data_IF_940497316293
#
_entry.id   IF_940497316293
#
_cell.length_a   1.000
_cell.length_b   1.000
_cell.length_c   1.000
_cell.angle_alpha   90.00
_cell.angle_beta   90.00
_cell.angle_gamma   90.00
#
_symmetry.space_group_name_H-M   'P 1'
#
loop_
_entity.id
_entity.type
_entity.pdbx_description
1 polymer ?
#
# COMPACT_ATOMS: atom_id res chain seq x y z
N UNK A 1 11.52 -2.13 22.53
CA UNK A 1 9.97 -1.91 21.62
C UNK A 1 10.23 -2.76 20.48
N UNK A 2 9.14 -3.05 20.20
CA UNK A 2 9.14 -4.24 19.38
C UNK A 2 9.38 -3.38 18.10
N UNK A 3 10.10 -3.57 16.52
CA UNK A 3 10.04 -2.89 15.69
C UNK A 3 9.84 -3.91 14.18
N UNK A 4 8.62 -3.87 13.25
CA UNK A 4 8.94 -4.86 12.12
C UNK A 4 8.81 -4.17 11.08
N UNK A 5 10.27 -5.30 10.18
CA UNK A 5 10.56 -4.38 9.16
C UNK A 5 9.98 -5.54 8.04
N UNK A 6 10.24 -5.16 6.77
CA UNK A 6 9.40 -5.60 5.72
C UNK A 6 10.49 -5.93 4.59
N UNK A 7 10.59 -7.43 3.92
CA UNK A 7 11.56 -7.48 2.78
C UNK A 7 10.88 -8.11 1.96
N UNK A 8 11.10 -7.71 0.62
CA UNK A 8 10.94 -8.50 -0.97
C UNK A 8 11.95 -9.25 -1.32
N UNK A 9 12.46 -10.32 -1.26
CA UNK A 9 13.50 -11.02 -2.45
C UNK A 9 13.38 -11.14 -3.81
N UNK A 10 14.43 -10.61 -4.49
CA UNK A 10 14.71 -11.01 -5.80
C UNK A 10 14.45 -11.93 -6.64
N UNK A 11 13.67 -13.04 -6.31
CA UNK A 11 13.15 -14.45 -6.52
C UNK A 11 12.15 -14.80 -7.24
N UNK A 12 10.95 -13.63 -7.43
CA UNK A 12 10.11 -14.08 -8.01
C UNK A 12 8.74 -14.08 -7.01
N UNK A 13 9.66 -14.89 -5.83
CA UNK A 13 8.50 -15.61 -4.71
C UNK A 13 8.55 -14.01 -3.39
N UNK A 14 7.36 -13.70 -3.22
CA UNK A 14 7.19 -13.47 -2.25
C UNK A 14 6.81 -13.98 -0.60
N UNK A 15 8.36 -13.87 -0.52
CA UNK A 15 8.68 -14.64 0.84
C UNK A 15 7.98 -13.57 2.15
N UNK A 16 7.41 -13.41 3.04
CA UNK A 16 6.96 -12.47 4.30
C UNK A 16 7.87 -13.32 5.05
N UNK A 17 8.62 -12.65 5.79
CA UNK A 17 9.67 -12.82 6.63
C UNK A 17 9.12 -11.48 8.01
N UNK A 18 8.72 -12.55 9.21
CA UNK A 18 8.16 -11.64 10.07
C UNK A 18 9.25 -11.59 10.97
N UNK A 19 9.62 -10.54 11.37
CA UNK A 19 11.37 -10.20 12.03
C UNK A 19 11.15 -9.38 12.94
N UNK A 20 11.91 -9.85 14.20
CA UNK A 20 12.59 -9.30 15.24
C UNK A 20 13.36 -8.81 15.29
N UNK A 21 13.70 -7.25 15.93
CA UNK A 21 15.22 -6.43 16.14
C UNK A 21 15.54 -6.97 17.55
N UNK A 22 16.78 -7.33 17.91
CA UNK A 22 17.46 -7.64 19.06
C UNK A 22 17.93 -6.15 19.06
N UNK A 23 17.28 -5.63 20.54
CA UNK A 23 17.91 -4.35 20.97
C UNK A 23 19.94 -4.92 21.43
N UNK A 24 20.09 -3.60 20.51
CA UNK A 24 21.96 -4.06 20.86
C UNK A 24 21.48 -3.35 22.40
N UNK A 25 21.71 -4.56 23.60
CA UNK A 25 22.05 -4.05 24.99
C UNK A 25 24.24 -3.51 25.32
N UNK A 26 24.45 -2.90 24.26
CA UNK A 26 26.20 -2.61 24.48
C UNK A 26 26.42 -1.51 23.43
N UNK A 27 26.66 -0.38 24.17
CA UNK A 27 26.53 0.94 23.41
C UNK A 27 28.19 0.58 22.74
N UNK A 28 28.49 0.04 22.63
CA UNK A 28 30.16 -0.30 21.86
C UNK A 28 30.09 -0.86 20.18
N UNK A 29 28.58 -1.01 20.08
CA UNK A 29 28.76 -1.88 18.75
C UNK A 29 27.99 -1.28 17.34
N UNK A 30 28.83 0.29 17.11
CA UNK A 30 28.63 0.58 15.65
C UNK A 30 28.67 0.62 14.65
N UNK A 31 28.65 -0.92 14.72
CA UNK A 31 28.95 -1.62 13.07
C UNK A 31 27.76 -2.53 13.29
N UNK A 32 26.96 -2.99 14.11
CA UNK A 32 25.78 -3.57 14.33
C UNK A 32 24.87 -4.16 12.91
N UNK A 33 25.20 -4.63 11.72
CA UNK A 33 24.31 -5.27 10.80
C UNK A 33 22.85 -5.75 11.34
N UNK A 34 21.78 -5.51 11.21
CA UNK A 34 21.12 -5.33 11.58
C UNK A 34 20.51 -7.13 11.35
N UNK A 35 20.35 -7.96 13.00
CA UNK A 35 20.33 -8.87 12.66
C UNK A 35 18.91 -9.31 13.30
N UNK A 36 18.26 -9.82 12.10
CA UNK A 36 17.03 -10.54 12.10
C UNK A 36 16.89 -11.79 11.86
N UNK A 37 15.84 -12.23 12.95
CA UNK A 37 15.27 -13.66 13.17
C UNK A 37 13.79 -13.64 12.75
N UNK A 38 13.84 -14.59 11.97
CA UNK A 38 12.70 -15.66 10.97
C UNK A 38 11.75 -16.25 11.95
N UNK A 39 11.02 -15.70 12.44
CA UNK A 39 9.93 -16.80 13.23
C UNK A 39 8.91 -17.42 12.18
N UNK A 40 8.31 -16.84 11.65
CA UNK A 40 7.69 -17.56 10.57
C UNK A 40 7.57 -16.97 9.14
N UNK A 41 7.57 -17.28 8.23
CA UNK A 41 7.12 -17.28 6.97
C UNK A 41 6.30 -17.98 5.98
N UNK A 42 5.37 -17.18 5.12
CA UNK A 42 4.71 -18.19 3.96
C UNK A 42 4.77 -17.47 2.35
N UNK A 43 4.33 -18.65 1.81
CA UNK A 43 4.22 -17.02 0.12
C UNK A 43 2.80 -16.55 0.10
N UNK A 44 2.80 -15.66 -0.28
CA UNK A 44 1.88 -14.53 -0.48
C UNK A 44 0.41 -14.99 -0.88
N UNK A 45 0.34 -16.18 -1.58
CA UNK A 45 -1.05 -16.94 -1.86
C UNK A 45 -1.34 -18.17 -1.01
N UNK A 46 -0.61 -18.04 0.00
CA UNK A 46 -1.42 -18.79 1.20
C UNK A 46 -1.71 -17.94 2.95
N UNK A 47 -1.38 -16.51 1.98
CA UNK A 47 -1.35 -15.43 3.25
C UNK A 47 -3.09 -14.96 3.29
N UNK A 48 -4.07 -15.05 4.44
CA UNK A 48 -5.02 -14.40 4.59
C UNK A 48 -4.82 -12.85 5.86
N UNK A 49 -4.92 -11.49 5.33
CA UNK A 49 -5.19 -10.85 6.12
C UNK A 49 -6.70 -10.69 6.70
N UNK A 50 -7.24 -10.21 7.97
CA UNK A 50 -8.09 -9.33 8.10
C UNK A 50 -7.88 -8.12 8.80
N UNK A 51 -8.59 -7.13 8.35
CA UNK A 51 -8.52 -5.98 9.11
C UNK A 51 -9.18 -5.88 10.24
N UNK A 52 -9.07 -5.56 11.62
CA UNK A 52 -10.01 -5.94 12.85
C UNK A 52 -9.65 -4.67 13.53
N UNK A 53 -9.56 -3.47 12.98
CA UNK A 53 -9.75 -2.11 13.57
C UNK A 53 -11.00 -1.48 14.06
N UNK A 54 -12.28 -2.40 13.97
CA UNK A 54 -13.37 -2.09 13.82
C UNK A 54 -13.73 -2.76 14.77
N UNK A 55 -12.98 -3.83 15.32
CA UNK A 55 -14.06 -5.64 15.64
C UNK A 55 -13.73 -5.84 16.86
N UNK A 56 -12.36 -5.40 18.37
CA UNK A 56 -11.93 -5.27 19.12
C UNK A 56 -12.62 -4.69 20.39
N UNK A 57 -13.45 -5.05 21.31
CA UNK A 57 -14.00 -4.41 22.01
C UNK A 57 -12.83 -4.21 23.16
N UNK A 58 -12.81 -2.43 23.46
CA UNK A 58 -11.67 -2.44 24.09
C UNK A 58 -10.16 -2.37 24.14
N UNK A 59 -9.75 -2.80 22.81
CA UNK A 59 -8.16 -2.97 22.25
C UNK A 59 -8.72 -1.61 21.30
N UNK A 60 -7.77 -0.57 21.56
CA UNK A 60 -7.62 0.80 20.67
C UNK A 60 -6.14 0.34 19.98
N UNK A 61 -5.78 1.07 18.46
CA UNK A 61 -4.70 0.91 17.86
C UNK A 61 -5.32 0.05 16.60
N UNK A 62 -4.22 0.50 15.69
CA UNK A 62 -4.15 0.03 14.35
C UNK A 62 -3.97 -1.31 14.31
N UNK A 63 -4.79 -2.33 14.80
CA UNK A 63 -4.94 -3.66 14.34
C UNK A 63 -4.99 -3.99 13.28
N UNK A 64 -4.35 -5.24 12.69
CA UNK A 64 -4.58 -6.20 11.62
C UNK A 64 -3.82 -8.09 12.10
N UNK A 65 -4.82 -8.84 11.09
CA UNK A 65 -4.79 -9.86 11.66
C UNK A 65 -4.23 -10.64 10.46
N UNK A 66 -3.51 -11.45 10.39
CA UNK A 66 -2.51 -12.49 9.68
C UNK A 66 -2.44 -13.73 9.73
N UNK A 67 -3.11 -14.99 8.80
CA UNK A 67 -3.58 -16.20 9.08
C UNK A 67 -2.75 -16.59 7.67
N UNK A 68 -1.70 -17.21 8.23
CA UNK A 68 -1.07 -18.28 7.20
C UNK A 68 -1.60 -19.78 6.96
N UNK A 69 -2.00 -20.42 6.06
CA UNK A 69 -2.62 -21.53 5.13
C UNK A 69 -1.51 -22.14 4.63
N UNK A 70 -1.45 -23.13 4.96
CA UNK A 70 -0.72 -24.52 3.84
C UNK A 70 -2.58 -25.24 3.04
N UNK A 71 -2.68 -24.58 2.27
CA UNK A 71 -3.70 -25.24 1.50
C UNK A 71 -5.11 -24.60 2.24
N UNK A 72 -6.01 -25.81 2.53
CA UNK A 72 -6.94 -25.67 3.49
C UNK A 72 -7.21 -25.41 4.76
N UNK A 73 -6.03 -25.85 5.43
CA UNK A 73 -5.01 -25.69 6.88
C UNK A 73 -4.79 -24.47 7.31
N UNK A 74 -5.53 -24.02 8.34
CA UNK A 74 -4.35 -23.05 9.20
C UNK A 74 -3.43 -23.67 9.83
N UNK A 75 -2.36 -22.70 9.68
CA UNK A 75 -1.00 -23.31 10.52
C UNK A 75 -0.65 -21.81 11.70
N UNK A 76 -0.70 -20.41 11.23
CA UNK A 76 -0.40 -19.82 12.18
C UNK A 76 -1.41 -18.69 12.68
N UNK A 77 -1.41 -18.23 13.06
CA UNK A 77 -2.70 -17.18 13.26
C UNK A 77 -2.02 -15.71 14.25
N UNK A 78 -1.61 -14.93 13.74
CA UNK A 78 -0.97 -13.80 14.40
C UNK A 78 -1.77 -12.45 14.22
N UNK A 79 -1.78 -11.89 15.89
CA UNK A 79 -2.22 -10.49 15.59
C UNK A 79 -1.20 -9.56 15.53
N UNK A 80 -1.37 -8.27 14.96
CA UNK A 80 0.16 -7.35 14.85
C UNK A 80 -0.82 -6.03 15.09
N UNK A 81 0.55 -5.04 15.75
CA UNK A 81 -0.17 -3.50 15.73
C UNK A 81 0.54 -2.82 14.74
N UNK A 82 0.16 -2.13 14.27
CA UNK A 82 0.84 -0.56 13.14
C UNK A 82 0.86 0.43 14.34
N UNK A 83 2.08 1.57 14.51
CA UNK A 83 1.77 2.24 15.33
C UNK A 83 1.00 3.64 14.65
N UNK A 84 1.08 3.43 13.67
CA UNK A 84 -0.33 4.57 12.72
C UNK A 84 -1.24 3.76 11.83
N UNK A 85 -2.13 4.45 11.48
CA UNK A 85 -3.04 3.82 10.41
C UNK A 85 -3.02 3.30 9.19
N UNK A 86 -1.49 4.56 8.67
CA UNK A 86 -0.97 4.34 7.41
C UNK A 86 0.15 2.92 7.36
N UNK A 87 0.46 3.10 8.14
CA UNK A 87 1.47 1.53 8.80
C UNK A 87 0.53 0.35 8.52
N UNK A 88 -0.75 0.25 9.53
CA UNK A 88 -1.62 -0.54 9.47
C UNK A 88 -2.31 -0.85 7.69
N UNK A 89 -2.27 -0.26 7.37
CA UNK A 89 -2.89 0.14 5.67
C UNK A 89 -2.13 -0.42 4.43
N UNK A 90 -0.73 0.48 4.70
CA UNK A 90 1.01 -0.22 3.68
C UNK A 90 0.81 -1.93 4.11
N UNK A 91 0.97 -2.45 5.44
CA UNK A 91 0.70 -3.55 5.72
C UNK A 91 0.17 -4.33 5.16
N UNK A 92 -1.11 -3.80 5.15
CA UNK A 92 -2.36 -5.16 4.35
C UNK A 92 -2.53 -5.24 3.13
N UNK A 93 -2.32 -3.43 2.30
CA UNK A 93 -1.77 -3.58 0.64
C UNK A 93 -0.76 -4.55 0.34
N UNK A 94 0.05 -4.52 1.16
CA UNK A 94 1.57 -4.81 0.78
C UNK A 94 1.15 -6.84 0.54
N UNK A 95 0.71 -7.24 1.59
CA UNK A 95 0.10 -8.99 1.64
C UNK A 95 -0.83 -9.11 0.62
N UNK A 96 -1.86 -8.36 0.10
CA UNK A 96 -2.39 -8.00 -0.91
C UNK A 96 -2.50 -7.20 -1.79
N UNK A 97 -1.91 -7.59 -2.68
CA UNK A 97 -1.31 -6.60 -3.75
C UNK A 97 -3.03 -6.68 -4.90
N UNK A 98 -3.88 -5.98 -4.65
CA UNK A 98 -5.24 -5.97 -5.54
C UNK A 98 -4.43 -5.41 -7.26
N UNK A 99 -4.93 -6.36 -8.11
CA UNK A 99 -4.45 -6.25 -9.25
C UNK A 99 -4.97 -4.87 -9.28
N UNK A 100 -3.89 -3.59 -10.39
CA UNK A 100 -4.24 -2.74 -10.56
C UNK A 100 -5.15 -2.39 -11.83
N UNK A 101 -5.55 -3.67 -12.93
CA UNK A 101 -6.46 -3.29 -13.84
C UNK A 101 -8.00 -3.41 -12.86
N UNK A 102 -8.10 -4.41 -12.17
CA UNK A 102 -9.65 -4.84 -11.62
C UNK A 102 -9.47 -3.32 -10.27
N UNK A 103 -8.58 -2.76 -9.96
CA UNK A 103 -9.17 -1.84 -9.16
C UNK A 103 -9.84 -0.82 -10.06
N UNK A 104 -9.15 -0.42 -10.98
CA UNK A 104 -9.92 0.55 -12.31
C UNK A 104 -10.92 0.55 -13.02
N UNK A 105 -11.40 -0.80 -13.30
CA UNK A 105 -12.75 -1.48 -14.30
C UNK A 105 -13.83 -1.40 -12.93
N UNK A 106 -13.23 -1.64 -11.81
CA UNK A 106 -15.02 -1.58 -10.65
C UNK A 106 -15.15 -0.21 -10.38
N UNK A 107 -14.71 0.65 -10.41
CA UNK A 107 -14.92 2.42 -10.38
C UNK A 107 -16.20 2.50 -11.00
N UNK A 108 -17.08 2.92 -10.31
CA UNK A 108 -18.56 3.38 -11.08
C UNK A 108 -18.26 5.02 -11.39
N UNK A 109 -18.96 5.48 -11.92
CA UNK A 109 -18.86 6.91 -12.82
C UNK A 109 -18.89 8.06 -11.47
N UNK A 110 -19.76 7.36 -10.10
CA UNK A 110 -20.04 8.36 -9.27
C UNK A 110 -18.94 7.86 -7.98
N UNK A 111 -18.27 7.29 -8.52
CA UNK A 111 -17.22 7.03 -6.76
C UNK A 111 -15.99 6.62 -6.72
N UNK A 112 -15.24 7.72 -8.11
CA UNK A 112 -13.95 8.01 -8.44
C UNK A 112 -13.61 9.39 -7.45
N UNK A 113 -13.11 9.02 -6.28
CA UNK A 113 -12.65 10.39 -5.76
C UNK A 113 -11.02 10.46 -6.14
N UNK A 114 -11.19 11.48 -6.77
CA UNK A 114 -10.07 11.98 -7.66
C UNK A 114 -9.01 13.17 -7.04
N UNK A 115 -8.04 13.28 -7.04
CA UNK A 115 -7.35 14.00 -6.17
C UNK A 115 -5.93 14.89 -7.08
N UNK A 116 -5.85 16.41 -7.16
CA UNK A 116 -4.59 16.59 -7.72
C UNK A 116 -3.28 17.30 -6.93
N UNK A 117 -2.42 16.81 -7.86
CA UNK A 117 -1.38 17.50 -6.66
C UNK A 117 -0.57 18.47 -7.43
N UNK A 118 -1.17 19.20 -5.89
CA UNK A 118 -0.23 20.97 -5.99
C UNK A 118 1.22 21.23 -5.58
N UNK A 119 1.76 20.79 -4.95
CA UNK A 119 2.90 20.47 -5.06
C UNK A 119 3.75 19.26 -5.23
N UNK A 120 5.26 19.22 -5.98
CA UNK A 120 5.77 17.79 -6.07
C UNK A 120 6.10 17.33 -4.98
N UNK A 121 6.44 16.11 -4.92
CA UNK A 121 7.00 15.22 -3.79
C UNK A 121 7.52 13.98 -4.16
N UNK A 122 9.09 13.82 -3.40
CA UNK A 122 9.74 12.99 -3.57
C UNK A 122 9.80 11.76 -2.97
N UNK A 123 9.32 10.53 -3.28
CA UNK A 123 8.76 9.26 -2.88
C UNK A 123 10.36 8.96 -1.86
N UNK A 124 10.10 9.00 -0.32
CA UNK A 124 11.27 8.51 0.66
C UNK A 124 11.35 6.89 0.46
N UNK A 125 9.97 5.89 0.35
CA UNK A 125 9.76 4.68 0.61
C UNK A 125 9.01 3.99 -0.55
N UNK A 126 10.33 2.69 -0.70
CA UNK A 126 9.11 1.54 -1.58
C UNK A 126 8.23 1.68 -2.22
N UNK A 127 7.33 2.26 -1.55
CA UNK A 127 5.86 1.93 -1.42
C UNK A 127 5.04 3.16 -1.88
N UNK A 128 6.01 4.64 -1.65
CA UNK A 128 5.78 6.02 -2.32
C UNK A 128 5.86 6.29 -3.47
N UNK A 129 5.30 7.04 -3.36
CA UNK A 129 4.89 8.00 -4.91
C UNK A 129 5.42 9.24 -5.50
N UNK A 130 6.45 9.07 -6.36
CA UNK A 130 6.89 10.15 -6.28
C UNK A 130 5.84 11.30 -7.10
N UNK A 131 5.49 12.40 -6.64
CA UNK A 131 4.32 13.00 -7.58
C UNK A 131 5.25 14.72 -8.00
N UNK A 132 4.29 14.86 -9.46
CA UNK A 132 4.76 16.15 -10.18
C UNK A 132 3.64 16.99 -9.96
N UNK A 133 3.87 18.57 -10.33
CA UNK A 133 2.84 18.88 -10.14
C UNK A 133 1.82 19.22 -11.33
N UNK A 134 0.39 18.53 -10.62
CA UNK A 134 -0.94 18.69 -11.77
C UNK A 134 -1.27 17.10 -12.44
N UNK A 135 -0.06 16.90 -11.46
CA UNK A 135 -0.44 14.55 -11.51
C UNK A 135 -1.67 14.80 -10.77
N UNK A 136 -2.67 14.18 -11.88
CA UNK A 136 -4.32 13.50 -11.57
C UNK A 136 -4.22 12.05 -10.84
N UNK A 137 -5.01 11.86 -10.14
CA UNK A 137 -4.97 10.74 -8.96
C UNK A 137 -6.02 9.98 -9.00
N UNK A 138 -6.47 8.63 -9.12
CA UNK A 138 -7.55 8.32 -8.04
C UNK A 138 -6.60 7.71 -6.61
N UNK A 139 -7.92 8.32 -5.69
CA UNK A 139 -7.22 8.08 -4.88
C UNK A 139 -8.32 7.10 -4.10
N UNK A 140 -7.73 6.24 -3.40
CA UNK A 140 -8.04 4.62 -2.81
C UNK A 140 -8.82 4.32 -1.63
N UNK A 141 -7.74 4.78 -0.43
CA UNK A 141 -7.56 5.16 1.34
C UNK A 141 -7.16 6.29 1.43
N UNK A 142 -7.89 6.92 2.41
CA UNK A 142 -7.10 8.41 2.94
C UNK A 142 -7.10 7.49 4.77
N UNK A 143 -6.25 8.03 4.79
CA UNK A 143 -5.71 7.81 6.63
C UNK A 143 -5.55 8.87 7.16
N UNK A 144 -6.37 8.68 8.70
CA UNK A 144 -6.44 9.84 9.00
C UNK A 144 -5.19 10.68 9.83
N UNK A 145 -4.06 9.79 9.96
CA UNK A 145 -2.58 10.01 10.04
C UNK A 145 -1.95 11.18 8.53
N UNK A 146 -2.59 11.23 7.90
CA UNK A 146 -2.72 12.26 6.22
C UNK A 146 -1.64 11.64 5.00
N UNK A 147 -1.65 10.17 5.26
CA UNK A 147 -1.44 9.87 4.09
C UNK A 147 -2.32 9.24 3.11
N UNK A 148 -2.24 9.46 1.95
CA UNK A 148 -3.25 8.28 1.00
C UNK A 148 -2.79 7.57 -0.09
N UNK A 149 -3.00 6.75 -0.07
CA UNK A 149 -3.30 5.25 -1.40
C UNK A 149 -3.80 6.01 -2.51
N UNK A 150 -3.16 5.80 -3.84
CA UNK A 150 -3.51 6.18 -4.54
C UNK A 150 -3.24 5.33 -6.03
N UNK A 151 -3.66 5.73 -7.55
CA UNK A 151 -3.31 5.70 -8.91
C UNK A 151 -3.12 6.73 -9.20
N UNK A 152 -1.74 6.73 -9.90
CA UNK A 152 -1.63 8.20 -10.92
C UNK A 152 -2.24 7.76 -12.38
N UNK A 153 -2.92 8.28 -12.79
CA UNK A 153 -3.41 7.92 -14.25
C UNK A 153 -3.06 7.93 -15.21
N UNK A 154 -2.49 9.00 -15.26
CA UNK A 154 -1.40 9.10 -16.85
C UNK A 154 -0.08 7.30 -16.77
N UNK A 155 0.07 6.84 -15.99
CA UNK A 155 1.36 6.09 -16.19
C UNK A 155 0.49 4.69 -15.46
N UNK A 156 -0.51 4.82 -14.45
CA UNK A 156 -1.24 3.95 -13.85
C UNK A 156 -0.15 2.91 -12.49
N UNK A 157 0.84 4.06 -12.26
CA UNK A 157 1.50 3.69 -11.00
C UNK A 157 0.74 4.08 -9.73
N UNK A 158 0.66 2.63 -9.03
CA UNK A 158 0.33 2.66 -7.38
C UNK A 158 1.55 3.64 -6.50
N UNK A 159 0.92 3.83 -5.69
CA UNK A 159 2.04 4.34 -4.13
C UNK A 159 1.19 5.00 -3.17
N UNK A 160 1.79 5.04 -2.22
CA UNK A 160 1.31 6.31 -1.13
C UNK A 160 2.03 7.46 -1.48
N UNK A 161 1.67 8.67 -0.78
CA UNK A 161 1.68 9.97 -1.07
C UNK A 161 1.06 10.70 0.16
N UNK A 162 1.69 11.94 0.56
CA UNK A 162 0.79 12.78 1.88
C UNK A 162 -0.29 13.66 1.26
N UNK A 163 -0.96 13.57 1.88
CA UNK A 163 -2.73 13.98 1.82
C UNK A 163 -2.30 15.35 1.48
N UNK A 164 -1.50 16.52 2.13
CA UNK A 164 -0.84 17.96 2.08
C UNK A 164 -0.41 18.54 0.89
N UNK A 165 -0.26 17.16 -0.30
CA UNK A 165 0.44 17.95 -1.14
C UNK A 165 -0.56 17.52 -2.81
N UNK A 166 -1.64 16.96 -1.76
CA UNK A 166 -2.92 17.26 -2.72
C UNK A 166 -4.40 17.50 -2.92
N UNK A 167 -4.76 18.13 -3.49
CA UNK A 167 -6.00 18.78 -3.24
C UNK A 167 -7.61 17.89 -4.23
N UNK A 168 -8.60 17.61 -3.52
CA UNK A 168 -9.50 17.20 -4.24
C UNK A 168 -10.20 17.92 -5.63
N UNK A 169 -10.36 17.01 -6.21
CA UNK A 169 -11.05 16.95 -7.66
C UNK A 169 -12.44 17.49 -7.56
N UNK A 170 -13.01 18.40 -6.89
CA UNK A 170 -15.00 17.88 -6.11
C UNK A 170 -15.54 18.38 -7.86
N UNK A 171 -15.60 18.82 -8.55
CA UNK A 171 -15.88 19.13 -9.96
C UNK A 171 -16.24 17.82 -10.83
N UNK A 172 -17.11 16.99 -10.51
CA UNK A 172 -18.04 16.14 -11.54
C UNK A 172 -17.41 15.78 -13.16
N UNK A 173 -17.59 16.85 -13.91
CA UNK A 173 -17.33 17.47 -15.46
C UNK A 173 -15.91 16.77 -15.00
N UNK A 174 -15.03 17.43 -14.15
CA UNK A 174 -13.53 17.92 -14.20
C UNK A 174 -13.18 15.86 -14.30
N UNK A 175 -13.49 15.62 -13.48
CA UNK A 175 -13.62 14.42 -13.26
C UNK A 175 -13.93 13.08 -13.94
N UNK A 176 -14.85 13.50 -14.82
CA UNK A 176 -14.92 12.76 -16.05
C UNK A 176 -14.44 12.95 -16.96
N UNK A 177 -13.84 14.36 -17.75
CA UNK A 177 -13.20 15.16 -18.53
C UNK A 177 -11.65 14.07 -18.20
N UNK A 178 -11.13 13.71 -17.37
CA UNK A 178 -9.69 13.30 -16.81
C UNK A 178 -9.81 11.68 -16.82
N UNK A 179 -11.05 10.89 -16.78
CA UNK A 179 -11.40 9.89 -17.03
C UNK A 179 -10.95 9.41 -18.47
N UNK A 180 -11.81 10.28 -19.05
CA UNK A 180 -12.07 10.23 -20.83
C UNK A 180 -10.70 10.58 -21.34
N UNK A 181 -9.99 10.78 -21.29
CA UNK A 181 -8.64 11.50 -21.52
C UNK A 181 -7.81 9.95 -21.06
N UNK A 182 -7.57 9.73 -20.22
CA UNK A 182 -7.14 8.33 -19.33
C UNK A 182 -7.51 7.30 -20.13
N UNK A 183 -8.57 6.90 -20.78
CA UNK A 183 -9.40 5.99 -21.37
C UNK A 183 -8.55 6.36 -22.74
N UNK A 184 -8.65 7.64 -23.81
CA UNK A 184 -8.59 7.54 -24.82
C UNK A 184 -7.13 7.39 -24.68
N UNK A 185 -5.69 7.76 -23.83
CA UNK A 185 -4.93 7.78 -23.84
C UNK A 185 -4.28 5.94 -24.00
N UNK A 186 -4.65 5.61 -23.00
CA UNK A 186 -4.54 3.80 -22.70
C UNK A 186 -4.75 3.27 -24.08
N UNK A 187 -6.31 3.23 -24.95
CA UNK A 187 -6.60 2.94 -25.95
C UNK A 187 -5.70 3.28 -27.43
N UNK A 188 -5.12 4.20 -27.25
CA UNK A 188 -3.73 4.65 -28.51
C UNK A 188 -2.73 3.96 -28.18
N UNK A 189 -2.26 3.61 -26.68
CA UNK A 189 -1.03 2.81 -26.28
C UNK A 189 -1.19 2.20 -26.59
N UNK A 190 -2.05 0.93 -26.57
CA UNK A 190 -2.23 -0.73 -26.98
C UNK A 190 -2.45 -0.73 -27.79
N UNK A 191 -2.93 0.34 -29.07
CA UNK A 191 -2.57 -0.01 -30.20
C UNK A 191 -1.18 0.21 -30.74
N UNK A 192 -0.36 0.80 -30.14
CA UNK A 192 0.86 1.27 -31.23
C UNK A 192 1.71 -0.34 -30.26
N UNK A 193 1.22 -0.69 -29.58
CA UNK A 193 2.07 -2.14 -28.49
C UNK A 193 1.89 -2.77 -29.53
N UNK A 194 0.91 -3.64 -30.62
CA UNK A 194 0.55 -4.02 -31.30
C UNK A 194 0.72 -4.39 -32.39
N UNK A 195 1.58 -3.52 -33.09
CA UNK A 195 2.00 -2.79 -34.62
C UNK A 195 3.10 -3.15 -34.26
#
# INVERSE_FOLDING_TARGET
>A
MKRHHKYRTRAGGLLYKLVYENSPQDPAVHLATWKYLVFVHAKIGELKVKDLSLKLQGVSGFLFHLQLCEGPQLKHQILLKANTESGKQRWITAMFPSDPLEDMEQATDDDISQVQCIKSYQAQEHDELTLEKADILHAKTITSDGWVQGIRLSDGERGWFPKAYVEEITSRSARLRNLRENIRIKCVTQKLQRD
#
